data_IF_300352232981
#
_entry.id   IF_300352232981
#
_cell.length_a   1.000
_cell.length_b   1.000
_cell.length_c   1.000
_cell.angle_alpha   90.00
_cell.angle_beta   90.00
_cell.angle_gamma   90.00
#
_symmetry.space_group_name_H-M   'P 1'
#
loop_
_entity.id
_entity.type
_entity.pdbx_description
1 polymer ?
#
# COMPACT_ATOMS: atom_id res chain seq x y z
N UNK A 1 63.98 -31.15 -15.02
CA UNK A 1 63.53 -30.64 -14.61
C UNK A 1 63.35 -29.00 -15.05
N UNK A 2 62.45 -28.63 -16.12
CA UNK A 2 62.80 -27.02 -16.62
C UNK A 2 61.09 -26.64 -17.22
N UNK A 3 60.13 -27.68 -17.08
CA UNK A 3 58.78 -27.17 -16.88
C UNK A 3 57.91 -26.14 -16.28
N UNK A 4 58.05 -26.00 -14.71
CA UNK A 4 57.27 -25.34 -13.67
C UNK A 4 57.89 -24.08 -13.78
N UNK A 5 58.62 -23.36 -14.52
CA UNK A 5 58.89 -21.93 -14.62
C UNK A 5 58.00 -21.19 -15.40
N UNK A 6 57.36 -21.44 -16.47
CA UNK A 6 56.88 -20.90 -17.63
C UNK A 6 55.35 -20.53 -17.30
N UNK A 7 54.76 -21.61 -16.34
CA UNK A 7 53.35 -21.79 -15.98
C UNK A 7 53.02 -20.84 -14.96
N UNK A 8 54.39 -20.43 -14.18
CA UNK A 8 53.87 -19.38 -13.35
C UNK A 8 53.72 -17.93 -13.79
N UNK A 9 54.77 -17.42 -14.73
CA UNK A 9 54.76 -16.25 -15.11
C UNK A 9 53.25 -15.96 -15.92
N UNK A 10 52.66 -16.74 -16.30
CA UNK A 10 51.61 -16.87 -17.40
C UNK A 10 50.34 -16.15 -16.20
N UNK A 11 49.96 -16.89 -15.35
CA UNK A 11 49.25 -16.81 -14.16
C UNK A 11 49.48 -15.27 -13.46
N UNK A 12 50.53 -14.88 -13.24
CA UNK A 12 50.57 -13.50 -12.82
C UNK A 12 50.50 -12.06 -14.19
N UNK A 13 50.76 -12.79 -15.63
CA UNK A 13 50.12 -11.43 -16.54
C UNK A 13 48.50 -11.89 -16.42
N UNK A 14 47.74 -12.57 -16.05
CA UNK A 14 46.62 -12.63 -16.32
C UNK A 14 46.08 -11.93 -14.93
N UNK A 15 46.67 -11.86 -13.92
CA UNK A 15 45.72 -11.42 -12.61
C UNK A 15 46.22 -9.90 -12.90
N UNK A 16 47.24 -9.27 -13.21
CA UNK A 16 47.62 -7.67 -13.80
C UNK A 16 46.33 -7.25 -14.80
N UNK A 17 46.28 -8.25 -15.87
CA UNK A 17 45.15 -7.68 -16.97
C UNK A 17 43.67 -7.84 -15.99
N UNK A 18 42.81 -8.68 -15.44
CA UNK A 18 42.02 -8.41 -14.67
C UNK A 18 42.13 -6.98 -13.72
N UNK A 19 43.40 -6.71 -12.71
CA UNK A 19 43.40 -5.13 -12.38
C UNK A 19 42.92 -3.54 -13.41
N UNK A 20 42.86 -3.50 -14.28
CA UNK A 20 42.88 -2.75 -15.05
C UNK A 20 41.64 -2.77 -15.53
N UNK A 21 40.81 -4.10 -15.65
CA UNK A 21 39.39 -4.30 -16.11
C UNK A 21 38.32 -3.65 -14.83
N UNK A 22 38.96 -4.24 -13.87
CA UNK A 22 38.23 -3.86 -12.45
C UNK A 22 38.21 -2.52 -12.09
N UNK A 23 39.59 -1.70 -12.54
CA UNK A 23 39.45 -0.31 -12.63
C UNK A 23 38.55 0.39 -13.77
N UNK A 24 38.52 -0.13 -14.27
CA UNK A 24 37.84 0.78 -15.80
C UNK A 24 36.46 -0.06 -15.71
N UNK A 25 36.14 -0.35 -14.97
CA UNK A 25 34.98 -1.16 -14.11
C UNK A 25 34.15 -0.24 -13.12
N UNK A 26 34.80 0.06 -12.16
CA UNK A 26 34.70 0.86 -10.89
C UNK A 26 35.22 2.34 -11.37
N UNK A 27 35.69 2.38 -12.34
CA UNK A 27 35.70 3.94 -13.18
C UNK A 27 34.31 4.63 -13.57
N UNK A 28 33.64 3.17 -14.59
CA UNK A 28 32.90 3.74 -15.35
C UNK A 28 31.53 3.57 -13.80
N UNK A 29 31.11 2.74 -13.38
CA UNK A 29 30.55 3.02 -12.24
C UNK A 29 30.43 4.01 -11.36
N UNK A 30 31.56 4.28 -10.88
CA UNK A 30 31.47 5.63 -10.06
C UNK A 30 30.88 7.13 -11.15
N UNK A 31 31.41 6.84 -12.90
CA UNK A 31 31.14 7.84 -13.29
C UNK A 31 29.39 7.97 -13.67
N UNK A 32 28.89 6.52 -13.76
CA UNK A 32 27.64 6.62 -13.52
C UNK A 32 26.84 7.07 -12.31
N UNK A 33 27.02 6.73 -11.40
CA UNK A 33 26.91 7.37 -9.87
C UNK A 33 27.02 9.14 -9.76
N UNK A 34 28.14 9.11 -10.64
CA UNK A 34 28.35 11.05 -10.45
C UNK A 34 28.13 11.55 -11.58
N UNK A 35 27.30 11.01 -12.13
CA UNK A 35 26.44 11.56 -13.46
C UNK A 35 25.21 11.11 -13.78
N UNK A 36 24.58 10.59 -13.31
CA UNK A 36 23.49 10.50 -12.73
C UNK A 36 22.88 11.80 -11.90
N UNK A 37 22.77 12.49 -12.37
CA UNK A 37 22.26 14.20 -11.94
C UNK A 37 20.87 13.40 -11.23
N UNK A 38 21.00 13.16 -9.44
CA UNK A 38 19.22 12.75 -9.05
C UNK A 38 18.79 13.35 -9.54
N UNK A 39 17.47 12.71 -10.18
CA UNK A 39 16.42 13.51 -10.78
C UNK A 39 15.36 13.35 -9.27
N UNK A 40 15.41 14.70 -8.58
CA UNK A 40 14.82 14.83 -7.39
C UNK A 40 13.25 13.64 -7.51
N UNK A 41 13.04 13.42 -7.17
CA UNK A 41 11.41 13.14 -7.50
C UNK A 41 10.60 13.56 -7.05
N UNK A 42 10.16 14.43 -6.80
CA UNK A 42 8.95 15.26 -6.43
C UNK A 42 8.05 14.95 -6.78
N UNK A 43 7.28 13.96 -5.40
CA UNK A 43 5.81 14.03 -5.60
C UNK A 43 4.33 14.68 -6.03
N UNK A 44 4.13 14.45 -7.48
CA UNK A 44 3.01 15.53 -8.33
C UNK A 44 1.70 15.23 -7.95
N UNK A 45 1.38 13.90 -6.50
CA UNK A 45 0.04 13.84 -5.89
C UNK A 45 -0.36 14.75 -5.36
N UNK A 46 -1.83 15.32 -5.92
CA UNK A 46 -2.62 16.46 -5.04
C UNK A 46 -4.08 15.64 -4.95
N UNK A 47 -4.42 15.88 -3.51
CA UNK A 47 -5.93 15.22 -3.89
C UNK A 47 -7.00 17.05 -4.07
N UNK A 48 -7.86 16.31 -5.18
CA UNK A 48 -8.74 17.17 -5.85
C UNK A 48 -9.36 18.19 -4.61
N UNK A 49 -9.97 19.32 -5.04
CA UNK A 49 -10.74 19.99 -4.00
C UNK A 49 -11.39 20.21 -3.73
N UNK A 50 -12.57 19.22 -5.14
CA UNK A 50 -14.06 19.50 -4.98
C UNK A 50 -14.33 18.06 -5.07
N UNK A 51 -15.27 17.82 -4.55
CA UNK A 51 -16.17 16.15 -4.75
C UNK A 51 -16.88 16.04 -6.29
N UNK A 52 -16.41 14.90 -7.08
CA UNK A 52 -16.72 14.69 -8.42
C UNK A 52 -18.13 14.74 -8.66
N UNK A 53 -18.04 15.70 -9.47
CA UNK A 53 -19.57 15.97 -9.98
C UNK A 53 -19.56 14.72 -11.35
N UNK A 54 -18.39 13.47 -11.71
CA UNK A 54 -18.70 12.97 -12.91
C UNK A 54 -17.43 11.57 -12.03
N UNK A 55 -17.98 10.52 -12.42
CA UNK A 55 -17.13 9.22 -11.88
C UNK A 55 -15.68 9.52 -12.39
N UNK A 56 -15.41 9.83 -13.11
CA UNK A 56 -13.97 9.56 -13.64
C UNK A 56 -12.83 10.46 -13.12
N UNK A 57 -12.86 11.60 -12.41
CA UNK A 57 -12.23 12.21 -11.56
C UNK A 57 -12.30 12.42 -9.91
N UNK A 58 -12.15 12.49 -8.96
CA UNK A 58 -11.89 12.97 -7.72
C UNK A 58 -12.56 12.85 -6.41
N UNK A 59 -12.31 13.89 -5.34
CA UNK A 59 -12.47 13.17 -3.85
C UNK A 59 -14.43 12.81 -3.88
N UNK A 60 -14.60 11.71 -2.74
CA UNK A 60 -15.72 10.76 -3.26
C UNK A 60 -15.88 10.72 -1.65
N UNK A 61 -17.15 10.44 -1.01
CA UNK A 61 -18.07 10.68 0.25
C UNK A 61 -18.66 9.15 0.15
N UNK A 62 -19.00 9.14 1.82
CA UNK A 62 -19.88 8.15 1.92
C UNK A 62 -21.41 8.05 1.19
N UNK A 63 -21.23 6.58 0.94
CA UNK A 63 -22.43 6.41 0.07
C UNK A 63 -22.40 6.49 -1.90
N UNK A 64 -21.27 7.13 -2.35
CA UNK A 64 -20.59 6.82 -3.22
C UNK A 64 -20.36 5.68 -3.84
N UNK A 65 -20.51 5.43 -5.31
CA UNK A 65 -19.68 4.26 -5.88
C UNK A 65 -18.90 4.44 -6.73
N UNK A 66 -17.63 4.17 -6.76
CA UNK A 66 -16.31 4.55 -7.19
C UNK A 66 -15.72 3.22 -8.51
N UNK A 67 -15.67 3.14 -9.58
CA UNK A 67 -14.68 2.64 -9.88
C UNK A 67 -13.35 2.50 -10.45
N UNK A 68 -12.56 1.93 -10.17
CA UNK A 68 -10.91 1.92 -10.69
C UNK A 68 -10.69 2.48 -12.13
N UNK A 69 -9.48 3.39 -12.00
CA UNK A 69 -8.96 3.82 -13.38
C UNK A 69 -8.88 2.77 -14.60
N UNK A 70 -9.02 1.80 -14.24
CA UNK A 70 -8.43 0.39 -15.25
C UNK A 70 -10.19 -0.30 -15.48
N UNK A 71 -11.02 0.09 -14.57
CA UNK A 71 -12.58 -0.68 -14.93
C UNK A 71 -12.29 -2.09 -13.95
N UNK A 72 -11.29 -2.55 -13.22
CA UNK A 72 -11.38 -3.88 -13.08
C UNK A 72 -12.31 -4.01 -11.58
N UNK A 73 -12.60 -3.04 -10.94
CA UNK A 73 -13.10 -2.84 -9.46
C UNK A 73 -13.91 -1.83 -9.16
N UNK A 74 -14.58 -1.97 -8.25
CA UNK A 74 -15.65 -0.68 -7.90
C UNK A 74 -16.19 -0.96 -6.54
N UNK A 75 -16.05 0.23 -5.46
CA UNK A 75 -15.48 0.16 -4.10
C UNK A 75 -17.51 1.24 -4.12
N UNK A 76 -17.92 0.85 -3.23
CA UNK A 76 -18.77 1.32 -2.24
C UNK A 76 -18.44 1.47 -0.73
N UNK A 77 -18.11 3.12 -0.20
CA UNK A 77 -18.29 3.57 1.06
C UNK A 77 -19.24 3.73 1.72
N UNK A 78 -19.69 3.06 2.81
CA UNK A 78 -20.78 3.06 3.37
C UNK A 78 -20.70 3.57 4.65
N UNK A 79 -19.86 3.14 5.47
CA UNK A 79 -19.75 3.98 6.82
C UNK A 79 -18.45 4.23 6.99
N UNK A 80 -18.19 5.02 8.15
CA UNK A 80 -16.67 5.91 8.44
C UNK A 80 -17.20 5.95 10.12
N UNK A 81 -16.18 5.12 11.19
CA UNK A 81 -16.55 4.85 12.57
C UNK A 81 -15.08 5.04 13.52
N UNK A 82 -14.68 5.93 14.13
CA UNK A 82 -13.96 6.63 15.14
C UNK A 82 -14.01 5.40 16.66
N UNK A 83 -13.11 4.86 16.89
CA UNK A 83 -13.66 4.32 18.24
C UNK A 83 -12.24 4.49 19.12
N UNK A 84 -12.81 4.56 20.44
CA UNK A 84 -11.93 4.58 21.69
C UNK A 84 -12.10 3.15 22.17
N UNK A 85 -12.62 1.92 22.72
CA UNK A 85 -12.52 0.66 22.53
C UNK A 85 -12.79 -0.43 21.29
N UNK A 86 -12.23 -1.08 21.26
CA UNK A 86 -12.37 -2.20 19.94
C UNK A 86 -13.49 -3.03 20.38
N UNK A 87 -13.90 -3.19 21.53
CA UNK A 87 -15.33 -3.83 21.68
C UNK A 87 -16.55 -3.11 21.09
N UNK A 88 -16.22 -1.70 20.87
CA UNK A 88 -17.63 -1.25 20.35
C UNK A 88 -17.96 -1.52 19.08
N UNK A 89 -17.29 -2.23 18.25
CA UNK A 89 -17.00 -2.96 16.87
C UNK A 89 -17.02 -4.62 17.23
N UNK A 90 -17.66 -5.43 18.22
CA UNK A 90 -17.20 -6.21 18.64
C UNK A 90 -16.05 -7.05 17.85
N UNK A 91 -14.91 -6.27 18.07
CA UNK A 91 -13.73 -6.96 17.69
C UNK A 91 -13.21 -7.43 18.90
N UNK A 92 -12.46 -8.50 18.52
CA UNK A 92 -11.24 -8.99 19.34
C UNK A 92 -9.54 -8.86 19.34
N UNK A 93 -9.18 -8.67 20.16
CA UNK A 93 -7.51 -8.80 19.80
C UNK A 93 -6.96 -9.80 18.77
N UNK A 94 -7.31 -10.88 18.39
CA UNK A 94 -6.83 -11.58 17.54
C UNK A 94 -7.25 -11.64 16.16
N UNK A 95 -7.76 -10.63 16.05
CA UNK A 95 -8.43 -9.98 14.76
C UNK A 95 -7.39 -8.99 13.96
N UNK A 96 -6.76 -8.15 15.38
CA UNK A 96 -5.66 -7.42 14.49
C UNK A 96 -4.17 -8.26 14.17
N UNK A 97 -3.72 -7.74 13.35
CA UNK A 97 -2.30 -8.28 12.56
C UNK A 97 -1.07 -7.71 12.77
N UNK A 98 -1.51 -5.71 13.24
CA UNK A 98 -0.51 -5.32 13.10
C UNK A 98 -0.98 -4.31 14.61
N UNK A 99 -0.36 -3.97 15.08
CA UNK A 99 -0.68 -2.67 16.85
C UNK A 99 -1.51 -3.00 17.66
N UNK A 100 -1.55 -4.33 17.42
CA UNK A 100 -1.93 -4.67 18.84
C UNK A 100 -1.77 -4.57 20.27
N UNK A 101 -0.40 -3.51 20.18
CA UNK A 101 0.40 -3.30 21.76
C UNK A 101 -0.54 -1.65 21.78
N UNK A 102 -1.26 -1.35 20.79
CA UNK A 102 -2.45 -0.03 21.56
C UNK A 102 -3.79 -0.16 21.79
N UNK A 103 -3.79 -1.47 22.55
CA UNK A 103 -4.54 -2.04 22.98
C UNK A 103 -4.82 -2.84 24.35
N UNK A 104 -5.32 -2.68 24.88
CA UNK A 104 -5.46 -3.01 26.51
C UNK A 104 -6.33 -4.29 26.65
N UNK A 105 -5.64 -4.91 27.44
CA UNK A 105 -6.80 -6.45 27.97
C UNK A 105 -8.48 -6.05 27.58
N UNK A 106 -8.41 -4.87 28.31
CA UNK A 106 -10.56 -4.55 28.60
C UNK A 106 -10.96 -3.82 27.03
N UNK A 107 -10.05 -4.00 25.49
CA UNK A 107 -10.12 -3.63 24.49
C UNK A 107 -9.97 -1.86 24.51
N UNK A 108 -9.34 -1.45 25.35
CA UNK A 108 -9.77 0.13 25.79
C UNK A 108 -8.00 0.35 24.66
N UNK A 109 -8.53 1.86 23.37
CA UNK A 109 -7.50 1.61 22.83
C UNK A 109 -6.37 2.90 23.63
N UNK A 110 -4.81 3.07 23.48
CA UNK A 110 -4.15 4.22 23.52
C UNK A 110 -5.07 5.42 23.17
N UNK A 111 -4.76 6.35 24.41
CA UNK A 111 -5.48 7.91 24.59
C UNK A 111 -4.88 8.52 23.25
N UNK A 112 -4.08 8.13 23.08
CA UNK A 112 -3.27 9.16 21.63
C UNK A 112 -3.74 8.35 20.38
N UNK A 113 -4.50 7.40 20.13
CA UNK A 113 -4.55 6.47 18.92
C UNK A 113 -6.22 6.96 18.83
N UNK A 114 -7.02 6.43 17.78
CA UNK A 114 -8.37 5.64 17.85
C UNK A 114 -8.06 5.41 16.39
N UNK A 115 -8.97 3.99 16.84
CA UNK A 115 -9.26 3.13 15.65
C UNK A 115 -10.43 3.42 14.87
N UNK A 116 -9.94 4.04 13.64
CA UNK A 116 -10.45 4.09 12.29
C UNK A 116 -11.27 3.13 11.42
N UNK A 117 -12.65 2.79 11.45
CA UNK A 117 -12.98 1.79 10.48
C UNK A 117 -14.46 2.28 9.45
N UNK A 118 -13.78 1.33 8.39
CA UNK A 118 -14.62 1.53 7.28
C UNK A 118 -15.08 0.53 6.72
N UNK A 119 -16.73 0.81 6.70
CA UNK A 119 -17.11 -0.77 5.96
C UNK A 119 -17.39 -0.08 3.95
N UNK A 120 -17.22 -1.12 3.44
CA UNK A 120 -16.97 -1.13 2.61
C UNK A 120 -17.99 -2.45 1.31
N UNK A 121 -18.37 -2.18 0.37
CA UNK A 121 -18.44 -3.14 -0.48
C UNK A 121 -17.80 -3.08 -1.76
N UNK A 122 -16.63 -4.38 -2.35
CA UNK A 122 -15.78 -4.18 -3.23
C UNK A 122 -16.50 -5.42 -4.54
N UNK A 123 -16.65 -4.46 -5.69
CA UNK A 123 -16.94 -5.71 -6.49
C UNK A 123 -16.21 -5.87 -7.90
N UNK A 124 -15.90 -7.06 -8.07
CA UNK A 124 -15.46 -7.29 -9.34
C UNK A 124 -15.95 -7.00 -10.47
N UNK A 125 -15.24 -6.43 -11.56
CA UNK A 125 -15.80 -6.01 -12.85
C UNK A 125 -14.79 -6.46 -14.08
N UNK A 126 -13.55 -6.82 -13.52
CA UNK A 126 -12.81 -7.51 -14.69
C UNK A 126 -12.54 -9.25 -14.83
N UNK A 127 -13.13 -9.18 -16.12
CA UNK A 127 -12.65 -10.76 -16.70
C UNK A 127 -11.39 -11.15 -16.36
N UNK A 128 -10.05 -10.54 -16.21
CA UNK A 128 -9.02 -10.66 -16.33
C UNK A 128 -7.97 -10.02 -14.83
N UNK A 129 -8.45 -10.74 -13.63
CA UNK A 129 -7.48 -10.42 -12.50
C UNK A 129 -5.82 -11.25 -12.48
N UNK A 130 -5.14 -10.99 -12.09
CA UNK A 130 -3.90 -12.23 -11.56
C UNK A 130 -4.71 -13.29 -11.53
N UNK A 131 -4.69 -14.41 -12.68
CA UNK A 131 -4.62 -15.91 -12.53
C UNK A 131 -3.36 -16.79 -11.79
N UNK A 132 -3.82 -17.11 -10.40
CA UNK A 132 -2.88 -17.99 -9.58
C UNK A 132 -3.24 -19.46 -10.44
N UNK A 133 -2.65 -20.21 -10.17
CA UNK A 133 -3.47 -21.95 -10.20
C UNK A 133 -4.86 -22.10 -10.04
N UNK A 134 -5.58 -20.84 -9.28
CA UNK A 134 -7.03 -20.81 -8.97
C UNK A 134 -7.95 -20.48 -10.93
N UNK A 135 -8.82 -20.94 -11.08
CA UNK A 135 -9.39 -20.82 -12.01
C UNK A 135 -10.38 -19.71 -12.08
N UNK A 136 -10.47 -19.06 -10.87
CA UNK A 136 -10.96 -17.84 -10.16
C UNK A 136 -10.28 -16.52 -10.15
N UNK A 137 -10.46 -15.50 -10.40
CA UNK A 137 -9.70 -14.24 -10.42
C UNK A 137 -9.20 -13.97 -9.09
N UNK A 138 -7.69 -13.40 -8.69
CA UNK A 138 -8.09 -12.76 -7.54
C UNK A 138 -8.01 -11.13 -7.45
N UNK A 139 -8.63 -10.81 -6.59
CA UNK A 139 -9.16 -9.24 -6.43
C UNK A 139 -8.15 -8.72 -5.64
N UNK A 140 -7.42 -7.54 -5.39
CA UNK A 140 -6.68 -6.77 -3.98
C UNK A 140 -6.98 -5.89 -3.74
N UNK A 141 -8.06 -5.83 -2.67
CA UNK A 141 -8.37 -4.78 -2.06
C UNK A 141 -7.38 -3.41 -2.01
N UNK A 142 -8.25 -2.16 -1.80
CA UNK A 142 -6.95 -1.09 -1.35
C UNK A 142 -7.24 -1.24 -0.06
N UNK A 143 -5.78 -0.61 0.68
CA UNK A 143 -5.93 -0.59 2.46
C UNK A 143 -5.24 0.51 2.52
N UNK A 144 -5.08 1.30 1.94
CA UNK A 144 -4.00 2.90 2.32
C UNK A 144 -4.81 3.73 2.77
N UNK A 145 -5.00 4.19 3.89
CA UNK A 145 -5.30 5.51 4.38
C UNK A 145 -4.11 6.73 4.97
N UNK A 146 -4.53 7.84 4.41
CA UNK A 146 -3.25 8.60 5.04
C UNK A 146 -4.12 10.33 4.94
N UNK A 147 -3.57 11.03 5.97
CA UNK A 147 -3.56 12.25 5.82
C UNK A 147 -3.08 13.41 4.49
N UNK A 148 -4.04 14.67 3.87
CA UNK A 148 -3.46 15.31 3.67
C UNK A 148 -2.06 15.47 3.12
N UNK A 149 -1.84 16.22 4.19
CA UNK A 149 0.13 16.48 4.04
C UNK A 149 1.01 15.54 3.92
N UNK A 150 0.41 14.55 4.47
CA UNK A 150 1.22 13.34 3.86
C UNK A 150 1.38 12.87 2.73
N UNK A 151 -0.17 12.73 2.15
CA UNK A 151 0.26 11.99 0.78
C UNK A 151 0.45 12.99 -0.18
N UNK A 152 0.16 14.31 0.22
CA UNK A 152 0.75 15.50 -0.49
C UNK A 152 2.26 16.00 -0.63
N UNK A 153 2.78 14.81 0.41
CA UNK A 153 4.90 15.48 0.80
C UNK A 153 5.15 15.33 -0.38
N UNK A 154 6.19 16.77 -0.77
CA UNK A 154 7.00 15.86 -1.84
C UNK A 154 8.12 14.75 -1.89
N UNK A 155 8.18 14.53 -0.81
CA UNK A 155 9.41 12.63 -0.69
C UNK A 155 7.81 11.96 -0.13
N UNK A 156 7.05 11.77 -0.62
CA UNK A 156 5.78 10.82 -0.55
C UNK A 156 5.77 10.24 -1.84
N UNK A 157 4.21 9.70 -1.42
CA UNK A 157 2.90 9.89 -0.50
C UNK A 157 3.70 8.79 0.40
N UNK A 158 2.50 9.14 1.56
CA UNK A 158 3.01 8.63 2.62
C UNK A 158 1.67 7.65 3.28
N UNK A 159 1.42 6.46 3.91
CA UNK A 159 0.67 6.17 4.34
C UNK A 159 0.58 5.58 4.97
N UNK A 160 -0.11 5.23 6.00
CA UNK A 160 -0.65 4.23 7.33
C UNK A 160 -1.29 2.83 6.77
N UNK A 161 -0.08 2.03 7.61
CA UNK A 161 -0.74 0.60 7.23
C UNK A 161 -1.89 0.32 7.48
N UNK A 162 -2.56 -0.51 7.39
CA UNK A 162 -3.88 -1.48 8.04
C UNK A 162 -3.34 -2.16 9.41
N UNK A 163 -4.36 -2.27 10.05
CA UNK A 163 -4.40 -2.98 11.70
C UNK A 163 -4.95 -3.92 11.62
N UNK A 164 -6.25 -3.68 10.86
CA UNK A 164 -7.64 -4.59 10.99
C UNK A 164 -8.30 -5.03 9.31
N UNK A 165 -8.43 -5.87 9.13
CA UNK A 165 -9.37 -6.43 7.64
C UNK A 165 -10.44 -7.55 7.68
N UNK A 166 -11.54 -6.99 7.58
CA UNK A 166 -12.91 -8.24 7.32
C UNK A 166 -13.40 -9.19 6.43
N UNK A 167 -13.87 -10.44 6.81
CA UNK A 167 -13.87 -11.12 5.53
C UNK A 167 -12.76 -12.18 4.95
N UNK A 168 -11.65 -12.32 6.10
CA UNK A 168 -10.60 -13.13 5.52
C UNK A 168 -11.20 -14.62 6.44
N UNK A 169 -10.33 -15.91 5.66
CA UNK A 169 -10.18 -16.99 6.57
C UNK A 169 -8.68 -16.92 6.45
N UNK A 170 -8.11 -16.82 7.80
CA UNK A 170 -6.98 -16.69 8.27
C UNK A 170 -6.18 -17.41 7.60
N UNK A 171 -4.84 -17.19 7.09
CA UNK A 171 -4.22 -18.13 5.78
C UNK A 171 -2.66 -18.05 6.71
N UNK A 172 -2.41 -19.19 7.65
CA UNK A 172 -1.50 -19.21 8.60
C UNK A 172 0.02 -18.86 7.67
N UNK A 173 0.28 -18.82 6.27
CA UNK A 173 1.51 -18.57 5.38
C UNK A 173 1.36 -17.86 5.00
N UNK A 174 0.33 -16.73 5.07
CA UNK A 174 1.07 -15.64 4.30
C UNK A 174 -0.26 -14.44 4.99
N UNK A 175 0.30 -13.71 5.94
CA UNK A 175 -0.07 -12.87 7.12
C UNK A 175 -0.09 -11.63 6.14
N UNK A 176 0.39 -11.44 5.14
CA UNK A 176 0.09 -9.87 4.18
C UNK A 176 -0.92 -10.53 3.13
N UNK A 177 -1.61 -11.64 3.55
CA UNK A 177 -2.66 -12.17 2.20
C UNK A 177 -3.99 -11.30 2.10
N UNK A 178 -4.05 -10.94 3.37
CA UNK A 178 -4.85 -9.56 4.08
C UNK A 178 -6.01 -9.53 3.10
N UNK A 179 -5.76 -8.45 1.84
CA UNK A 179 -6.49 -8.30 0.74
C UNK A 179 -6.26 -9.32 -0.36
N UNK A 180 -6.43 -10.30 0.22
CA UNK A 180 -6.69 -10.83 -1.43
C UNK A 180 -8.01 -11.67 -1.03
N UNK A 181 -8.97 -11.66 -2.35
CA UNK A 181 -10.31 -12.16 -2.51
C UNK A 181 -10.35 -12.88 -3.76
N UNK A 182 -10.98 -14.44 -3.81
CA UNK A 182 -11.29 -14.87 -5.15
C UNK A 182 -12.73 -14.18 -5.34
N UNK A 183 -13.14 -13.68 -5.96
CA UNK A 183 -13.96 -13.08 -6.88
C UNK A 183 -14.28 -13.57 -8.12
N UNK A 184 -15.75 -14.18 -8.35
CA UNK A 184 -16.18 -14.13 -9.59
C UNK A 184 -16.21 -12.87 -10.32
N UNK A 185 -16.29 -12.30 -11.74
CA UNK A 185 -17.07 -11.44 -12.50
C UNK A 185 -18.31 -11.28 -11.78
N UNK A 186 -18.85 -10.01 -11.20
CA UNK A 186 -19.80 -9.38 -10.66
C UNK A 186 -19.98 -9.96 -9.61
N UNK A 187 -19.33 -10.78 -8.98
CA UNK A 187 -19.32 -11.03 -7.28
C UNK A 187 -18.81 -9.56 -6.74
N UNK A 188 -19.64 -9.66 -5.48
CA UNK A 188 -19.32 -8.32 -3.95
C UNK A 188 -19.05 -8.57 -3.16
N UNK A 189 -17.95 -8.62 -2.24
CA UNK A 189 -17.75 -8.99 -0.84
C UNK A 189 -17.93 -7.42 -0.46
N UNK A 190 -18.47 -7.62 0.97
CA UNK A 190 -18.37 -6.93 1.91
C UNK A 190 -17.25 -6.78 3.13
N UNK A 191 -16.18 -6.19 3.01
CA UNK A 191 -15.16 -5.73 4.28
C UNK A 191 -15.55 -4.84 4.39
N UNK A 192 -14.79 -4.60 5.80
CA UNK A 192 -14.41 -3.58 6.93
C UNK A 192 -13.21 -3.66 7.17
N UNK A 193 -12.45 -2.62 7.31
CA UNK A 193 -10.55 -2.53 7.01
C UNK A 193 -10.82 -1.33 8.30
N UNK A 194 -9.42 -1.04 8.63
CA UNK A 194 -9.28 -0.69 10.35
C UNK A 194 -7.69 -0.33 10.37
N UNK A 195 -7.46 0.91 10.88
CA UNK A 195 -6.27 1.78 11.18
C UNK A 195 -6.22 2.46 12.16
N UNK A 196 -5.18 2.29 13.05
CA UNK A 196 -4.70 3.20 13.95
C UNK A 196 -4.14 4.43 13.71
N UNK A 197 -4.97 5.73 14.71
CA UNK A 197 -4.50 6.63 13.84
C UNK A 197 -4.28 7.42 15.12
N UNK A 198 -3.41 8.78 14.72
CA UNK A 198 -3.09 9.40 15.91
C UNK A 198 -4.22 10.15 16.21
N UNK A 199 -4.81 10.72 17.50
CA UNK A 199 -6.20 11.96 17.93
C UNK A 199 -5.50 13.24 17.52
N UNK A 200 -4.34 13.61 17.72
CA UNK A 200 -4.14 14.58 17.53
C UNK A 200 -4.03 15.35 15.96
N UNK A 201 -3.71 14.26 14.93
CA UNK A 201 -3.84 14.62 13.83
C UNK A 201 -4.92 14.27 12.55
N UNK A 202 -6.04 13.85 13.46
CA UNK A 202 -7.59 13.37 13.08
C UNK A 202 -8.09 15.01 13.37
N UNK A 203 -8.10 15.29 14.41
CA UNK A 203 -8.59 16.77 14.59
C UNK A 203 -7.90 17.75 13.77
N UNK A 204 -6.97 17.62 13.59
CA UNK A 204 -5.82 18.47 12.49
C UNK A 204 -6.32 18.82 11.04
N UNK A 205 -6.65 17.52 10.59
CA UNK A 205 -6.35 16.94 8.93
C UNK A 205 -7.32 15.91 8.52
N UNK A 206 -8.10 16.26 7.33
CA UNK A 206 -9.01 15.13 7.14
C UNK A 206 -7.89 13.99 6.89
N UNK A 207 -8.77 12.87 6.79
CA UNK A 207 -8.06 11.41 6.13
C UNK A 207 -9.05 11.04 4.84
N UNK A 208 -8.36 10.34 4.04
CA UNK A 208 -8.46 9.53 3.38
C UNK A 208 -8.08 8.40 2.99
N UNK A 209 -9.29 7.59 2.26
CA UNK A 209 -8.87 6.44 2.23
C UNK A 209 -9.24 6.33 0.63
N UNK A 210 -7.97 5.69 0.22
CA UNK A 210 -6.98 5.39 -1.46
C UNK A 210 -7.29 4.34 -1.97
N UNK A 211 -8.03 4.36 -2.87
CA UNK A 211 -8.08 2.86 -4.05
C UNK A 211 -6.98 3.53 -5.44
N UNK A 212 -6.88 2.04 -6.26
CA UNK A 212 -6.08 2.07 -7.82
C UNK A 212 -4.13 3.09 -7.14
N UNK A 213 -4.30 3.38 -6.06
CA UNK A 213 -2.67 3.35 -5.81
C UNK A 213 -1.74 2.04 -6.73
N UNK A 214 -2.29 1.55 -6.84
CA UNK A 214 -1.21 0.08 -7.59
C UNK A 214 -1.40 -0.27 -8.93
N UNK A 215 -1.89 1.08 -9.57
CA UNK A 215 -1.88 1.39 -11.11
C UNK A 215 -1.09 2.57 -11.28
N UNK A 216 -0.57 3.50 -10.30
CA UNK A 216 0.16 4.61 -10.31
C UNK A 216 -0.48 5.50 -9.33
N UNK A 217 0.32 6.18 -8.65
CA UNK A 217 -0.46 7.54 -7.54
C UNK A 217 -1.16 8.70 -8.42
N UNK A 218 -0.73 8.57 -9.54
CA UNK A 218 -1.64 9.37 -10.44
C UNK A 218 -3.02 9.27 -11.11
N UNK A 219 -3.03 7.77 -10.93
CA UNK A 219 -4.47 7.24 -10.57
C UNK A 219 -5.23 7.20 -9.46
N UNK A 220 -4.75 7.84 -8.20
CA UNK A 220 -5.51 7.45 -7.04
C UNK A 220 -6.77 8.01 -6.86
N UNK A 221 -8.18 7.28 -6.89
CA UNK A 221 -9.12 7.78 -6.00
C UNK A 221 -9.70 8.09 -4.41
N UNK A 222 -10.12 9.07 -4.52
CA UNK A 222 -9.72 9.22 -2.78
C UNK A 222 -11.52 9.12 -2.49
N UNK A 223 -11.61 8.42 -1.21
CA UNK A 223 -12.95 8.61 -0.37
C UNK A 223 -12.12 9.77 1.05
N UNK A 224 -12.99 10.87 1.25
CA UNK A 224 -12.91 11.55 2.27
C UNK A 224 -13.91 10.45 3.55
N UNK A 225 -12.58 10.45 4.68
CA UNK A 225 -13.48 9.80 5.81
C UNK A 225 -13.71 10.96 6.88
N UNK A 226 -15.56 11.21 6.51
CA UNK A 226 -15.92 11.89 7.83
C UNK A 226 -15.86 11.11 9.19
N UNK A 227 -15.31 12.05 10.19
CA UNK A 227 -14.87 11.47 11.72
C UNK A 227 -15.82 12.20 12.19
N UNK A 228 -17.04 11.67 12.63
CA UNK A 228 -17.86 12.76 13.45
C UNK A 228 -17.80 12.33 15.26
#
# INVERSE_FOLDING_TARGET
>A
MRKTRSILGLCIIVLLLSACSYKEFEDSLRNKLDNDEEVEYTNPTSIPENYSENEEEGLFTIGDTVTTHNNAEQYTLHKVQALTNINEADLELTDFFKNVSLIKDNGDIDQDYQLVLIDLTVKNLASRLFKDESDVPILYIGYSAGFKSEIEDPNGPFFTEISYFSGQQKVDDDPKGYYKFLLEIGEEVDVTIGWFLPVEQLREEPLYYMISIQSGVEYAKYFELPLD
#
